data_IF_208827364527
#
_entry.id   IF_208827364527
#
_cell.length_a   1.000
_cell.length_b   1.000
_cell.length_c   1.000
_cell.angle_alpha   90.00
_cell.angle_beta   90.00
_cell.angle_gamma   90.00
#
_symmetry.space_group_name_H-M   'P 1'
#
loop_
_entity.id
_entity.type
_entity.pdbx_description
1 polymer ?
#
# COMPACT_ATOMS: atom_id res chain seq x y z
N UNK A 1 -58.80 -28.41 -57.57
CA UNK A 1 -57.57 -27.98 -57.37
C UNK A 1 -57.26 -26.60 -56.24
N UNK A 2 -57.29 -26.76 -54.97
CA UNK A 2 -57.22 -26.20 -54.23
C UNK A 2 -56.29 -25.77 -53.64
N UNK A 3 -55.76 -24.51 -53.40
CA UNK A 3 -54.37 -24.12 -53.39
C UNK A 3 -53.52 -24.03 -51.90
N UNK A 4 -52.63 -24.96 -51.86
CA UNK A 4 -52.06 -24.44 -50.30
C UNK A 4 -52.51 -23.57 -49.63
N UNK A 5 -52.22 -23.52 -48.15
CA UNK A 5 -52.69 -22.24 -46.98
C UNK A 5 -50.43 -21.72 -47.01
N UNK A 6 -50.18 -20.15 -47.04
CA UNK A 6 -49.60 -19.81 -46.40
C UNK A 6 -49.15 -20.21 -45.47
N UNK A 7 -47.32 -20.10 -45.27
CA UNK A 7 -46.49 -20.62 -43.81
C UNK A 7 -47.18 -19.65 -42.65
N UNK A 8 -46.88 -20.02 -41.77
CA UNK A 8 -47.37 -19.22 -40.54
C UNK A 8 -46.03 -18.73 -39.87
N UNK A 9 -46.09 -17.60 -40.29
CA UNK A 9 -44.76 -16.68 -39.81
C UNK A 9 -44.89 -16.62 -37.70
N UNK A 10 -44.23 -17.34 -37.90
CA UNK A 10 -43.57 -17.81 -36.23
C UNK A 10 -42.98 -16.72 -35.83
N UNK A 11 -43.84 -15.90 -34.46
CA UNK A 11 -43.87 -14.64 -34.42
C UNK A 11 -42.43 -14.84 -33.29
N UNK A 12 -41.38 -14.47 -33.42
CA UNK A 12 -40.11 -14.09 -32.67
C UNK A 12 -40.70 -13.55 -31.64
N UNK A 13 -40.23 -14.20 -30.09
CA UNK A 13 -40.53 -13.49 -29.15
C UNK A 13 -39.00 -12.77 -28.89
N UNK A 14 -39.48 -11.17 -28.43
CA UNK A 14 -38.70 -10.95 -28.15
C UNK A 14 -37.52 -10.98 -27.28
N UNK A 15 -36.30 -11.20 -27.39
CA UNK A 15 -34.94 -11.53 -26.77
C UNK A 15 -35.32 -10.88 -25.26
N UNK A 16 -35.29 -11.42 -23.66
CA UNK A 16 -35.09 -10.86 -23.28
C UNK A 16 -33.99 -9.68 -22.74
N UNK A 17 -34.39 -8.28 -22.90
CA UNK A 17 -33.45 -6.68 -22.85
C UNK A 17 -32.39 -7.60 -21.67
N UNK A 18 -30.79 -7.64 -22.32
CA UNK A 18 -30.02 -7.43 -21.64
C UNK A 18 -30.23 -6.71 -20.28
N UNK A 19 -29.69 -7.65 -19.28
CA UNK A 19 -29.59 -7.18 -17.75
C UNK A 19 -28.45 -6.06 -17.86
N UNK A 20 -28.59 -4.83 -17.45
CA UNK A 20 -27.21 -3.77 -17.32
C UNK A 20 -26.09 -4.14 -16.90
N UNK A 21 -25.03 -4.65 -17.01
CA UNK A 21 -23.79 -4.48 -17.14
C UNK A 21 -23.36 -4.18 -15.39
N UNK A 22 -23.96 -5.47 -15.06
CA UNK A 22 -22.80 -5.16 -13.79
C UNK A 22 -21.71 -4.53 -13.77
N UNK A 23 -21.42 -2.99 -13.19
CA UNK A 23 -19.81 -2.54 -13.15
C UNK A 23 -19.70 -3.82 -12.24
N UNK A 24 -18.29 -3.58 -13.47
CA UNK A 24 -16.99 -4.53 -13.10
C UNK A 24 -16.36 -4.03 -11.69
N UNK A 25 -16.34 -4.93 -10.74
CA UNK A 25 -15.51 -4.17 -9.43
C UNK A 25 -14.56 -3.55 -10.07
N UNK A 26 -14.18 -2.35 -9.51
CA UNK A 26 -13.42 -1.33 -9.60
C UNK A 26 -12.51 -2.02 -8.84
N UNK A 27 -10.98 -2.37 -8.71
CA UNK A 27 -9.83 -2.54 -7.54
C UNK A 27 -9.39 -1.33 -7.43
N UNK A 28 -9.47 -1.09 -6.46
CA UNK A 28 -8.14 0.39 -5.88
C UNK A 28 -7.09 -0.43 -5.72
N UNK A 29 -6.04 0.08 -5.69
CA UNK A 29 -4.83 -0.32 -5.45
C UNK A 29 -4.47 0.98 -4.48
N UNK A 30 -3.44 0.87 -3.65
CA UNK A 30 -2.38 1.43 -2.96
C UNK A 30 -1.26 1.57 -2.70
N UNK A 31 -0.36 2.28 -2.87
CA UNK A 31 0.93 2.26 -2.97
C UNK A 31 2.00 3.07 -2.05
N UNK A 32 2.28 2.77 -0.91
CA UNK A 32 3.15 3.23 0.05
C UNK A 32 4.44 4.63 -0.54
N UNK A 33 4.39 5.48 -0.07
CA UNK A 33 5.47 6.55 -0.52
C UNK A 33 6.30 6.87 1.09
N UNK A 34 7.26 6.56 1.05
CA UNK A 34 8.40 6.93 1.93
C UNK A 34 8.86 8.31 1.73
N UNK A 35 9.09 9.17 2.48
CA UNK A 35 9.72 9.98 3.09
C UNK A 35 11.56 9.44 3.19
N UNK A 36 12.38 11.37 3.03
CA UNK A 36 13.65 10.68 3.54
C UNK A 36 14.00 10.42 5.13
N UNK A 37 13.21 10.06 5.70
CA UNK A 37 13.10 9.24 6.67
C UNK A 37 13.23 7.92 6.37
N UNK A 38 12.75 7.29 5.68
CA UNK A 38 12.39 6.14 5.32
C UNK A 38 11.21 5.02 5.45
N UNK A 39 10.27 6.44 6.49
CA UNK A 39 9.32 6.44 6.73
C UNK A 39 8.16 6.22 5.95
N UNK A 40 7.28 5.54 6.29
CA UNK A 40 6.03 5.49 5.64
C UNK A 40 5.03 7.35 5.54
N UNK A 41 5.21 7.98 4.69
CA UNK A 41 4.93 9.57 4.36
C UNK A 41 3.80 9.83 3.69
N UNK A 42 2.97 8.87 3.17
CA UNK A 42 1.75 8.95 2.41
C UNK A 42 1.77 7.48 1.46
N UNK A 43 0.30 7.46 0.92
CA UNK A 43 0.21 7.01 -0.31
C UNK A 43 -0.50 7.50 -1.46
N UNK A 44 -0.28 6.82 -2.69
CA UNK A 44 -0.69 7.00 -3.80
C UNK A 44 -2.22 5.95 -3.55
N UNK A 45 -3.02 6.26 -4.33
CA UNK A 45 -4.70 5.66 -4.43
C UNK A 45 -4.90 6.19 -6.15
N UNK A 46 -4.71 4.82 -6.40
CA UNK A 46 -5.43 4.57 -8.35
C UNK A 46 -6.31 3.53 -8.43
N UNK A 47 -7.06 3.44 -9.45
CA UNK A 47 -8.12 2.47 -9.47
C UNK A 47 -7.50 0.87 -10.92
N UNK A 48 -7.26 -0.03 -10.37
CA UNK A 48 -6.80 -0.72 -11.42
C UNK A 48 -7.99 -0.79 -12.62
N UNK A 49 -6.99 -0.81 -13.97
CA UNK A 49 -8.21 -0.97 -14.93
C UNK A 49 -7.40 -2.56 -15.17
N UNK A 50 -9.29 -3.51 -15.26
CA UNK A 50 -9.14 -4.33 -16.08
C UNK A 50 -8.86 -3.85 -18.04
N UNK A 51 -7.94 -5.35 -18.00
CA UNK A 51 -7.33 -5.60 -19.40
C UNK A 51 -8.41 -5.22 -20.74
N UNK A 52 -9.81 -5.52 -20.48
CA UNK A 52 -10.42 -6.03 -21.99
C UNK A 52 -11.22 -4.87 -22.27
N UNK A 53 -11.35 -3.83 -21.35
CA UNK A 53 -12.50 -2.64 -21.92
C UNK A 53 -11.17 -1.29 -21.86
N UNK A 54 -11.12 -0.80 -23.48
CA UNK A 54 -10.41 0.40 -23.49
C UNK A 54 -10.93 1.26 -24.36
N UNK A 55 -12.04 1.93 -23.45
CA UNK A 55 -12.27 3.26 -23.78
C UNK A 55 -10.81 4.19 -23.90
N UNK A 56 -10.37 4.88 -25.03
CA UNK A 56 -8.98 6.09 -24.24
C UNK A 56 -9.25 6.75 -23.49
N UNK A 57 -7.67 6.39 -22.31
CA UNK A 57 -8.14 7.22 -21.34
C UNK A 57 -8.06 8.41 -21.22
N UNK A 58 -8.04 9.40 -22.04
CA UNK A 58 -7.81 10.51 -22.57
C UNK A 58 -8.88 11.43 -23.14
N UNK A 59 -10.10 10.03 -23.37
CA UNK A 59 -11.22 11.02 -22.99
C UNK A 59 -12.06 11.51 -21.84
N UNK A 60 -12.46 12.95 -21.58
CA UNK A 60 -12.82 13.66 -21.00
C UNK A 60 -13.68 13.44 -19.54
N UNK A 61 -15.28 12.47 -20.65
CA UNK A 61 -15.88 11.70 -19.85
C UNK A 61 -15.39 10.61 -19.31
N UNK A 62 -14.36 10.02 -19.70
CA UNK A 62 -13.95 8.43 -18.85
C UNK A 62 -12.93 8.59 -17.88
N UNK A 63 -12.23 10.25 -17.93
CA UNK A 63 -11.40 10.20 -17.04
C UNK A 63 -12.41 10.32 -15.78
N UNK A 64 -13.20 11.38 -16.10
CA UNK A 64 -14.53 11.85 -14.93
C UNK A 64 -14.74 10.86 -14.59
N UNK A 65 -15.28 9.71 -14.75
CA UNK A 65 -15.98 8.63 -14.43
C UNK A 65 -14.88 8.02 -13.95
N UNK A 66 -13.82 7.92 -14.07
CA UNK A 66 -12.58 7.36 -13.55
C UNK A 66 -12.45 7.88 -11.72
N UNK A 67 -12.33 9.37 -12.11
CA UNK A 67 -12.28 10.52 -11.02
C UNK A 67 -13.03 10.05 -10.15
N UNK A 68 -14.64 10.29 -10.00
CA UNK A 68 -15.62 10.37 -9.25
C UNK A 68 -15.92 9.06 -8.58
N UNK A 69 -15.50 7.89 -9.24
CA UNK A 69 -15.45 6.54 -8.78
C UNK A 69 -14.40 6.21 -7.98
N UNK A 70 -12.94 6.76 -8.34
CA UNK A 70 -12.05 6.58 -7.16
C UNK A 70 -12.25 7.52 -5.58
N UNK A 71 -12.79 8.87 -5.93
CA UNK A 71 -12.93 9.90 -5.14
C UNK A 71 -14.09 9.03 -4.13
N UNK A 72 -15.10 8.32 -4.82
CA UNK A 72 -16.52 7.61 -3.94
C UNK A 72 -16.30 6.75 -2.73
N UNK A 73 -15.44 5.78 -3.75
CA UNK A 73 -14.54 4.56 -3.07
C UNK A 73 -13.49 5.05 -1.65
N UNK A 74 -12.84 6.59 -2.15
CA UNK A 74 -12.01 6.67 -1.10
C UNK A 74 -13.09 7.74 0.21
N UNK A 75 -13.74 7.76 -0.19
CA UNK A 75 -14.71 9.17 0.92
C UNK A 75 -15.40 7.51 1.50
N UNK A 76 -16.24 6.97 0.87
CA UNK A 76 -16.51 5.39 1.63
C UNK A 76 -15.81 4.77 2.81
N UNK A 77 -14.49 4.60 2.49
CA UNK A 77 -13.33 4.15 3.60
C UNK A 77 -12.80 5.31 4.49
N UNK A 78 -13.73 6.35 4.38
CA UNK A 78 -13.09 7.20 5.36
C UNK A 78 -11.50 7.67 5.62
N UNK A 79 -10.95 8.51 4.18
CA UNK A 79 -9.58 8.18 3.64
C UNK A 79 -9.27 9.06 5.10
N UNK A 80 -9.77 10.09 5.86
CA UNK A 80 -9.13 11.15 6.79
C UNK A 80 -8.73 10.38 7.65
N UNK A 81 -9.56 8.69 8.20
CA UNK A 81 -9.32 8.94 9.51
C UNK A 81 -7.94 7.59 9.04
N UNK A 82 -8.18 6.49 8.05
CA UNK A 82 -7.09 5.96 7.51
C UNK A 82 -5.93 6.70 7.29
N UNK A 83 -5.57 7.72 7.03
CA UNK A 83 -4.22 8.70 7.06
C UNK A 83 -3.83 8.74 8.00
N UNK A 84 -4.48 9.60 9.45
CA UNK A 84 -4.25 10.37 10.15
C UNK A 84 -2.98 11.34 9.80
N UNK A 85 -1.69 11.42 9.84
CA UNK A 85 -0.87 12.55 9.71
C UNK A 85 -0.35 11.80 8.41
N UNK A 86 -0.02 11.70 7.81
CA UNK A 86 0.12 10.89 6.13
C UNK A 86 -0.46 11.66 5.17
N UNK A 87 0.27 11.58 4.13
CA UNK A 87 -0.68 12.18 2.75
C UNK A 87 -1.22 11.26 2.38
N UNK A 88 -2.09 11.61 1.21
CA UNK A 88 -2.87 11.58 0.20
C UNK A 88 -2.54 11.23 -1.05
N UNK A 89 -2.27 10.80 -2.05
CA UNK A 89 -1.94 11.56 -3.36
C UNK A 89 -3.22 10.98 -4.20
N UNK A 90 -3.73 11.90 -4.54
CA UNK A 90 -4.95 11.27 -5.38
C UNK A 90 -5.02 12.25 -6.92
N UNK A 91 -4.69 10.86 -8.01
CA UNK A 91 -4.61 11.29 -9.36
C UNK A 91 -6.29 11.85 -9.50
N UNK A 92 -6.66 13.07 -10.15
CA UNK A 92 -7.46 13.75 -10.68
C UNK A 92 -7.13 14.02 -12.04
N UNK A 93 -8.28 14.26 -13.11
CA UNK A 93 -8.24 15.66 -13.81
C UNK A 93 -8.85 17.05 -13.58
N UNK A 94 -8.29 18.00 -14.57
CA UNK A 94 -8.39 19.35 -13.76
C UNK A 94 -10.26 19.55 -13.82
N UNK A 95 -10.86 18.97 -14.88
CA UNK A 95 -12.35 19.30 -14.89
C UNK A 95 -12.95 18.67 -13.19
N UNK A 96 -12.84 17.73 -12.58
CA UNK A 96 -12.71 17.25 -11.28
C UNK A 96 -12.58 17.73 -10.25
N UNK A 97 -11.88 18.94 -10.47
CA UNK A 97 -11.48 20.20 -9.33
C UNK A 97 -12.91 20.58 -8.81
N UNK A 98 -14.48 20.89 -9.87
CA UNK A 98 -15.30 21.50 -9.66
C UNK A 98 -16.30 20.69 -8.56
N UNK A 99 -15.96 19.77 -8.94
CA UNK A 99 -16.98 18.54 -8.42
C UNK A 99 -17.37 18.52 -6.99
N UNK A 100 -18.38 18.39 -6.62
CA UNK A 100 -18.95 18.67 -4.95
C UNK A 100 -18.44 17.84 -4.31
N UNK A 101 -17.82 16.50 -4.38
CA UNK A 101 -17.32 15.80 -3.41
C UNK A 101 -15.75 16.77 -3.50
N UNK A 102 -15.43 17.50 -4.10
CA UNK A 102 -13.84 18.38 -3.62
C UNK A 102 -14.54 19.04 -2.92
N UNK A 103 -15.20 20.02 -2.62
CA UNK A 103 -16.15 20.72 -1.61
C UNK A 103 -15.99 19.70 0.10
N UNK A 104 -16.79 19.11 -0.06
CA UNK A 104 -16.70 17.77 1.08
C UNK A 104 -15.23 17.08 1.73
N UNK A 105 -14.08 17.46 0.56
CA UNK A 105 -12.93 16.75 0.86
C UNK A 105 -12.10 17.36 2.25
N UNK A 106 -11.72 16.14 2.92
CA UNK A 106 -10.59 16.57 3.85
C UNK A 106 -9.46 17.32 3.52
N UNK A 107 -8.66 18.45 3.29
CA UNK A 107 -7.86 18.99 2.59
C UNK A 107 -6.44 19.11 3.63
N UNK A 108 -6.36 18.75 4.70
CA UNK A 108 -5.48 18.42 5.17
C UNK A 108 -4.61 16.78 5.17
N UNK A 109 -3.22 17.18 4.49
CA UNK A 109 -2.94 15.65 4.31
C UNK A 109 -3.33 15.23 2.84
N UNK A 110 -4.21 15.75 1.75
CA UNK A 110 -4.60 15.84 0.82
C UNK A 110 -3.78 16.69 -0.47
N UNK A 111 -3.15 15.76 -1.39
CA UNK A 111 -1.96 16.49 -2.50
C UNK A 111 -3.05 15.77 -3.75
N UNK A 112 -3.59 16.49 -4.39
CA UNK A 112 -4.41 16.42 -6.06
C UNK A 112 -3.41 16.64 -6.80
N UNK A 113 -2.64 14.94 -7.33
CA UNK A 113 -2.09 14.73 -8.67
C UNK A 113 -2.64 15.09 -10.00
N UNK A 114 -2.49 16.25 -10.70
CA UNK A 114 -3.40 16.70 -11.81
C UNK A 114 -2.58 15.63 -13.02
N UNK A 115 -3.64 15.24 -13.61
CA UNK A 115 -3.17 14.28 -14.86
C UNK A 115 -3.78 15.71 -16.01
N UNK A 116 -2.85 16.50 -16.33
CA UNK A 116 -3.16 17.35 -17.45
C UNK A 116 -2.55 17.44 -18.72
N UNK A 117 -2.62 16.11 -19.20
CA UNK A 117 -2.16 15.48 -20.07
C UNK A 117 -2.87 16.10 -21.56
N UNK A 118 -4.25 15.64 -21.34
CA UNK A 118 -5.56 15.95 -22.45
C UNK A 118 -5.21 17.48 -22.21
N UNK A 119 -4.88 18.55 -21.37
CA UNK A 119 -4.89 19.74 -21.91
C UNK A 119 -3.76 20.43 -22.87
N UNK A 120 -4.41 20.83 -24.20
CA UNK A 120 -3.83 21.50 -24.92
C UNK A 120 -3.34 22.75 -24.63
N UNK A 121 -4.44 23.68 -23.52
CA UNK A 121 -4.13 25.16 -23.26
C UNK A 121 -4.69 25.10 -21.75
N UNK A 122 -3.89 25.75 -20.95
CA UNK A 122 -4.28 26.16 -19.47
C UNK A 122 -5.05 27.55 -19.62
N UNK A 123 -6.63 27.24 -19.71
CA UNK A 123 -7.79 28.38 -19.50
C UNK A 123 -6.98 29.02 -17.93
N UNK A 124 -7.75 30.17 -17.75
CA UNK A 124 -7.58 31.81 -16.75
C UNK A 124 -8.66 30.80 -14.96
N UNK A 125 -9.19 30.48 -15.54
CA UNK A 125 -10.42 29.38 -14.36
C UNK A 125 -9.20 28.35 -13.57
N UNK A 126 -8.63 27.74 -14.25
CA UNK A 126 -7.94 26.82 -13.64
C UNK A 126 -6.53 26.98 -12.80
N UNK A 127 -6.05 27.82 -12.52
CA UNK A 127 -4.89 28.78 -11.78
C UNK A 127 -5.95 29.43 -10.84
N UNK A 128 -6.78 29.91 -11.01
CA UNK A 128 -7.73 30.76 -10.27
C UNK A 128 -8.51 29.27 -9.01
N UNK A 129 -8.92 28.43 -9.78
CA UNK A 129 -9.78 27.78 -9.04
C UNK A 129 -8.40 27.01 -7.84
N UNK A 130 -7.75 26.53 -8.77
CA UNK A 130 -6.00 25.96 -7.87
C UNK A 130 -6.11 27.02 -6.75
N UNK A 131 -5.53 28.23 -6.55
CA UNK A 131 -5.39 29.45 -5.69
C UNK A 131 -6.68 29.19 -4.72
N UNK A 132 -7.95 29.06 -5.11
CA UNK A 132 -8.91 28.86 -4.35
C UNK A 132 -8.79 27.76 -3.42
N UNK A 133 -8.43 26.60 -3.85
CA UNK A 133 -8.73 25.58 -3.29
C UNK A 133 -7.33 25.39 -2.46
N UNK A 134 -5.85 26.10 -2.57
CA UNK A 134 -4.68 25.86 -1.84
C UNK A 134 -5.06 27.04 -0.71
N UNK A 135 -6.11 27.93 -0.53
CA UNK A 135 -6.86 28.78 0.83
C UNK A 135 -6.81 27.49 1.93
N UNK A 136 -7.84 26.76 1.13
CA UNK A 136 -8.49 25.79 1.92
C UNK A 136 -7.54 24.31 2.70
N UNK A 137 -6.38 24.47 2.28
CA UNK A 137 -5.38 23.34 2.95
C UNK A 137 -4.78 22.44 1.52
N UNK A 138 -5.48 22.16 0.56
CA UNK A 138 -4.77 21.25 -0.11
C UNK A 138 -3.51 21.90 -1.04
N UNK A 139 -3.26 20.63 -1.27
CA UNK A 139 -1.91 20.79 -1.81
C UNK A 139 -1.72 20.28 -3.48
N UNK A 140 -1.08 20.46 -4.23
CA UNK A 140 -1.20 19.96 -5.65
C UNK A 140 0.14 19.39 -6.07
N UNK A 141 0.30 17.87 -7.40
CA UNK A 141 1.08 18.07 -8.00
C UNK A 141 0.96 17.44 -9.07
N UNK A 142 2.05 17.50 -10.13
CA UNK A 142 1.93 17.56 -11.47
C UNK A 142 2.97 16.71 -12.17
N UNK A 143 2.77 15.74 -12.92
CA UNK A 143 4.51 14.75 -13.57
C UNK A 143 5.65 15.91 -14.41
N UNK A 144 6.34 16.02 -13.96
CA UNK A 144 7.43 16.37 -14.31
C UNK A 144 8.03 17.02 -16.11
N UNK A 145 7.51 16.01 -16.54
CA UNK A 145 7.25 15.31 -18.22
C UNK A 145 6.30 16.42 -18.23
N UNK A 146 5.04 16.84 -17.63
CA UNK A 146 3.61 17.83 -17.77
C UNK A 146 4.27 19.32 -17.51
N UNK A 147 5.08 19.42 -16.77
CA UNK A 147 5.69 20.51 -15.97
C UNK A 147 6.69 20.94 -16.61
N UNK A 148 7.21 20.33 -17.53
CA UNK A 148 8.40 21.26 -18.48
C UNK A 148 7.71 22.11 -19.32
N UNK A 149 6.56 22.23 -19.89
CA UNK A 149 6.00 22.18 -20.87
C UNK A 149 5.51 23.53 -20.55
N UNK A 150 5.75 24.42 -22.11
CA UNK A 150 5.61 25.89 -21.85
C UNK A 150 3.97 26.26 -21.38
N UNK A 151 3.20 25.45 -22.57
CA UNK A 151 1.62 25.84 -22.51
C UNK A 151 1.21 25.66 -20.81
N UNK A 152 1.99 24.80 -20.07
CA UNK A 152 1.43 24.64 -18.65
C UNK A 152 2.04 25.38 -17.45
N UNK A 153 2.94 26.14 -17.97
CA UNK A 153 3.80 27.34 -16.67
C UNK A 153 2.91 27.73 -16.26
N UNK A 154 1.78 28.44 -16.22
CA UNK A 154 0.54 28.64 -15.18
C UNK A 154 0.40 28.25 -14.39
N UNK A 155 0.19 27.14 -14.34
CA UNK A 155 -0.38 26.01 -13.13
C UNK A 155 1.33 25.66 -11.86
N UNK A 156 2.42 26.19 -12.50
CA UNK A 156 3.54 25.74 -11.57
C UNK A 156 3.48 26.58 -10.32
N UNK A 157 3.03 27.67 -9.87
CA UNK A 157 3.05 28.59 -9.01
C UNK A 157 2.20 27.69 -7.71
N UNK A 158 0.83 26.93 -8.37
CA UNK A 158 0.14 26.10 -7.66
C UNK A 158 0.81 25.06 -7.23
N UNK A 159 1.78 24.44 -7.40
CA UNK A 159 2.29 23.43 -7.20
C UNK A 159 2.29 23.29 -5.66
N UNK A 160 2.99 21.72 -5.21
CA UNK A 160 3.97 22.21 -3.90
C UNK A 160 4.61 20.47 -4.62
N UNK A 161 4.50 19.48 -5.44
CA UNK A 161 5.42 18.69 -5.66
C UNK A 161 5.10 18.58 -7.04
N UNK A 162 6.67 17.74 -7.58
CA UNK A 162 6.77 17.15 -9.12
C UNK A 162 7.01 16.06 -8.94
N UNK A 163 6.03 14.92 -9.69
CA UNK A 163 6.54 13.82 -9.96
C UNK A 163 7.27 13.44 -11.21
N UNK A 164 8.39 12.66 -10.68
CA UNK A 164 9.35 12.49 -11.56
C UNK A 164 9.30 10.68 -11.93
N UNK A 165 8.98 10.05 -13.16
CA UNK A 165 9.51 8.70 -13.17
C UNK A 165 11.23 8.25 -13.28
N UNK A 166 11.49 7.42 -12.56
CA UNK A 166 13.13 7.19 -12.33
C UNK A 166 12.61 5.61 -12.45
N UNK A 167 11.96 5.31 -13.21
CA UNK A 167 12.12 3.24 -13.30
C UNK A 167 13.09 3.21 -14.50
N UNK A 168 13.12 4.70 -15.55
CA UNK A 168 14.75 3.73 -16.55
C UNK A 168 15.92 3.79 -16.06
N UNK A 169 16.26 4.35 -14.57
CA UNK A 169 17.56 4.39 -14.20
C UNK A 169 18.72 5.06 -14.65
N UNK A 170 18.42 6.24 -15.67
CA UNK A 170 19.18 6.80 -16.51
C UNK A 170 19.58 8.39 -16.03
N UNK A 171 20.47 8.03 -15.35
CA UNK A 171 20.91 9.13 -14.18
C UNK A 171 21.07 10.28 -14.86
N UNK A 172 21.53 10.52 -16.05
CA UNK A 172 22.20 11.60 -17.04
C UNK A 172 20.47 12.52 -17.30
N UNK A 173 19.45 11.75 -17.72
CA UNK A 173 18.00 11.98 -18.08
C UNK A 173 17.55 12.82 -16.87
N UNK A 174 17.47 11.75 -15.87
CA UNK A 174 16.85 12.15 -14.71
C UNK A 174 17.52 13.74 -13.74
N UNK A 175 18.51 13.61 -14.45
CA UNK A 175 19.36 14.97 -13.75
C UNK A 175 19.25 15.90 -14.75
N UNK A 176 19.08 15.44 -16.04
CA UNK A 176 18.49 16.94 -17.29
C UNK A 176 17.60 17.35 -16.66
N UNK A 177 16.07 16.64 -16.25
CA UNK A 177 14.81 16.81 -15.78
C UNK A 177 14.51 17.52 -14.64
N UNK A 178 15.57 16.91 -13.39
CA UNK A 178 15.53 17.68 -12.48
C UNK A 178 15.84 19.27 -12.75
N UNK A 179 17.19 19.11 -13.47
CA UNK A 179 17.83 21.00 -13.75
C UNK A 179 16.96 21.46 -14.65
N UNK A 180 16.15 20.94 -15.48
CA UNK A 180 14.87 21.69 -16.09
C UNK A 180 13.76 21.97 -15.08
N UNK A 181 13.26 21.13 -14.16
CA UNK A 181 12.44 21.43 -13.51
C UNK A 181 12.69 22.36 -12.24
N UNK A 182 13.64 22.70 -11.56
CA UNK A 182 14.21 23.77 -10.61
C UNK A 182 14.66 24.61 -11.28
N UNK A 183 14.61 25.19 -13.02
CA UNK A 183 14.47 26.62 -13.37
C UNK A 183 13.42 27.00 -13.47
N UNK A 184 12.04 25.76 -13.55
CA UNK A 184 10.59 26.74 -13.64
C UNK A 184 9.89 26.63 -12.12
N UNK A 185 10.33 25.86 -11.59
CA UNK A 185 9.21 25.42 -10.00
C UNK A 185 10.35 25.48 -9.03
N UNK A 186 11.04 26.37 -8.68
CA UNK A 186 12.12 26.52 -7.85
C UNK A 186 11.21 26.12 -6.53
N UNK A 187 11.38 25.61 -5.27
CA UNK A 187 11.32 25.45 -4.30
C UNK A 187 10.10 24.20 -4.11
N UNK A 188 9.70 23.40 -5.36
CA UNK A 188 9.30 22.19 -4.90
C UNK A 188 9.56 20.85 -4.95
N UNK A 189 8.79 20.35 -3.63
CA UNK A 189 9.36 19.13 -3.63
C UNK A 189 9.07 17.97 -4.59
N UNK A 190 10.23 17.22 -4.78
CA UNK A 190 10.55 16.09 -5.72
C UNK A 190 9.95 14.44 -5.19
N UNK A 191 8.97 14.03 -6.19
CA UNK A 191 8.80 12.96 -5.87
C UNK A 191 9.19 11.75 -6.98
N UNK A 192 9.57 10.98 -6.30
CA UNK A 192 10.42 9.94 -7.57
C UNK A 192 9.67 8.50 -7.14
N UNK A 193 8.87 8.20 -8.43
CA UNK A 193 7.97 7.17 -8.99
C UNK A 193 8.91 6.66 -9.52
N UNK A 194 8.41 4.72 -9.88
CA UNK A 194 8.88 3.69 -9.91
C UNK A 194 10.61 3.29 -9.49
N UNK A 195 10.81 4.17 -8.74
CA UNK A 195 11.75 3.08 -8.10
C UNK A 195 12.33 1.97 -7.99
N UNK A 196 13.02 0.98 -8.40
CA UNK A 196 12.67 -0.33 -8.46
C UNK A 196 14.20 -0.88 -7.49
N UNK A 197 14.81 -0.46 -7.59
CA UNK A 197 15.91 -1.02 -6.39
C UNK A 197 16.63 0.40 -5.33
N UNK A 198 17.44 -0.66 -4.19
CA UNK A 198 17.75 0.62 -3.10
C UNK A 198 18.75 1.01 -3.52
N UNK A 199 19.86 0.71 -4.73
CA UNK A 199 20.51 1.55 -5.34
C UNK A 199 20.27 2.95 -6.15
N UNK A 200 18.68 2.71 -6.76
CA UNK A 200 18.16 3.62 -7.20
C UNK A 200 17.66 4.71 -5.90
N UNK A 201 17.07 4.04 -4.97
CA UNK A 201 16.47 5.23 -3.62
C UNK A 201 17.49 5.59 -3.36
N UNK A 202 19.01 5.30 -3.13
CA UNK A 202 19.77 5.89 -2.34
C UNK A 202 20.45 7.21 -3.80
N UNK A 203 21.04 6.33 -4.99
CA UNK A 203 20.78 7.72 -6.33
C UNK A 203 19.58 8.88 -5.68
N UNK A 204 17.99 8.68 -5.65
CA UNK A 204 17.58 9.96 -5.63
C UNK A 204 17.10 10.37 -3.79
N UNK A 205 17.71 9.39 -3.51
CA UNK A 205 18.07 10.12 -1.97
C UNK A 205 18.91 11.47 -2.05
N UNK A 206 20.16 11.14 -3.17
CA UNK A 206 21.49 11.80 -2.88
C UNK A 206 20.89 12.91 -3.84
N UNK A 207 19.89 13.24 -5.07
CA UNK A 207 19.55 13.62 -5.51
C UNK A 207 18.35 15.11 -5.37
N UNK A 208 18.40 14.63 -4.26
CA UNK A 208 16.98 15.28 -2.62
C UNK A 208 15.84 15.51 -2.66
N UNK A 209 15.20 14.06 -3.71
CA UNK A 209 13.79 13.82 -3.70
C UNK A 209 13.28 13.74 -2.00
N UNK A 210 12.23 13.89 -2.32
CA UNK A 210 11.62 14.35 -0.78
C UNK A 210 10.77 13.33 -0.54
N UNK A 211 9.91 12.49 -1.38
CA UNK A 211 9.45 11.13 -1.27
C UNK A 211 9.54 10.19 -2.21
N UNK A 212 9.74 9.03 -2.10
CA UNK A 212 9.82 7.58 -2.81
C UNK A 212 8.77 6.51 -3.02
N UNK A 213 8.55 6.05 -4.38
CA UNK A 213 7.37 5.24 -4.40
C UNK A 213 8.06 4.08 -5.88
N UNK A 214 7.57 2.88 -5.72
CA UNK A 214 8.39 1.78 -6.17
C UNK A 214 8.27 0.33 -5.34
N UNK A 215 8.55 -0.69 -6.14
CA UNK A 215 8.93 -1.74 -5.34
C UNK A 215 10.13 -2.40 -4.63
N UNK A 216 11.16 -1.18 -4.79
CA UNK A 216 12.48 -1.40 -3.72
C UNK A 216 11.65 -1.47 -2.19
N UNK A 217 10.59 -0.76 -1.74
CA UNK A 217 9.82 -1.13 -0.69
C UNK A 217 9.64 -2.51 -0.15
N UNK A 218 9.07 -3.18 -1.47
CA UNK A 218 9.31 -4.53 -0.88
C UNK A 218 9.88 -5.65 -1.90
N UNK A 219 10.54 -5.23 -2.40
CA UNK A 219 11.80 -6.25 -3.31
C UNK A 219 13.16 -5.97 -2.98
N UNK A 220 14.06 -6.86 -2.94
CA UNK A 220 15.77 -6.15 -2.22
C UNK A 220 15.86 -7.70 -3.17
N UNK A 221 16.66 -6.62 -4.60
CA UNK A 221 17.58 -8.12 -5.19
C UNK A 221 18.90 -8.54 -4.96
N UNK A 222 19.47 -7.62 -3.85
CA UNK A 222 20.67 -8.00 -3.49
C UNK A 222 20.71 -8.70 -2.15
N UNK A 223 19.88 -10.10 -1.84
CA UNK A 223 20.19 -11.01 -1.43
C UNK A 223 21.44 -11.43 -0.72
N UNK A 224 22.68 -11.13 -0.34
CA UNK A 224 23.85 -11.44 -0.40
C UNK A 224 23.63 -12.20 1.45
N UNK A 225 25.26 -12.91 1.34
CA UNK A 225 25.31 -13.63 2.44
C UNK A 225 24.18 -13.16 3.86
N UNK A 226 23.49 -14.07 4.03
CA UNK A 226 22.55 -13.47 5.31
C UNK A 226 23.41 -13.47 6.20
N UNK A 227 23.24 -13.06 7.17
CA UNK A 227 23.90 -13.19 8.53
C UNK A 227 22.06 -12.91 9.65
N UNK A 228 21.63 -13.85 10.03
CA UNK A 228 20.74 -13.56 10.79
C UNK A 228 21.19 -13.06 11.85
N UNK A 229 20.36 -11.73 12.09
CA UNK A 229 20.63 -11.37 13.75
C UNK A 229 20.06 -12.02 14.96
N UNK A 230 21.09 -11.87 15.92
CA UNK A 230 20.63 -13.24 17.52
C UNK A 230 19.87 -13.08 17.59
N UNK A 231 18.77 -11.77 17.63
CA UNK A 231 17.16 -11.22 18.09
C UNK A 231 16.59 -12.35 17.77
N UNK A 232 16.62 -12.04 15.97
CA UNK A 232 15.74 -12.92 15.09
C UNK A 232 15.93 -14.63 15.17
N UNK A 233 17.03 -14.98 14.82
CA UNK A 233 16.87 -16.15 15.22
C UNK A 233 16.13 -16.66 16.90
N UNK A 234 16.60 -15.96 17.84
CA UNK A 234 15.67 -16.64 18.93
C UNK A 234 14.48 -16.57 18.72
N UNK A 235 13.75 -15.21 18.28
CA UNK A 235 11.79 -15.06 18.20
C UNK A 235 11.92 -16.55 17.01
N UNK A 236 12.84 -16.86 16.46
CA UNK A 236 12.33 -18.10 15.24
C UNK A 236 12.27 -19.14 15.88
N UNK A 237 13.11 -19.63 17.17
CA UNK A 237 13.42 -20.99 17.94
C UNK A 237 12.11 -20.56 18.74
N UNK A 238 11.76 -19.24 19.64
CA UNK A 238 10.26 -19.43 19.57
C UNK A 238 9.18 -20.04 19.03
N UNK A 239 8.95 -19.24 18.25
CA UNK A 239 7.80 -19.43 17.26
C UNK A 239 8.10 -21.39 16.64
N UNK A 240 9.33 -21.71 16.45
CA UNK A 240 9.12 -23.28 16.46
C UNK A 240 8.69 -24.11 17.57
N UNK A 241 9.11 -23.41 18.78
CA UNK A 241 9.11 -24.03 19.72
C UNK A 241 7.01 -24.45 20.39
N UNK A 242 6.88 -23.10 20.10
CA UNK A 242 5.46 -22.87 20.48
C UNK A 242 4.52 -23.68 19.18
N UNK A 243 5.04 -23.72 17.95
CA UNK A 243 4.93 -24.38 16.74
C UNK A 243 4.47 -25.84 17.07
N UNK A 244 5.56 -26.27 17.31
CA UNK A 244 5.94 -27.67 17.61
C UNK A 244 5.22 -28.69 19.24
N UNK A 245 4.44 -27.49 20.14
CA UNK A 245 3.84 -27.78 20.91
C UNK A 245 4.27 -27.90 22.13
N UNK A 246 5.07 -26.79 22.81
CA UNK A 246 6.53 -26.98 23.66
C UNK A 246 5.60 -26.60 24.65
N UNK A 247 5.49 -26.69 25.82
CA UNK A 247 5.03 -26.52 27.39
C UNK A 247 5.71 -25.27 27.73
N UNK A 248 4.19 -24.87 28.52
CA UNK A 248 4.33 -23.52 28.68
C UNK A 248 5.78 -23.10 29.59
N UNK A 249 6.15 -24.28 30.80
CA UNK A 249 7.63 -23.85 31.70
C UNK A 249 8.83 -23.63 30.67
N UNK A 250 8.96 -24.60 29.78
CA UNK A 250 9.75 -24.58 28.82
C UNK A 250 10.12 -23.02 28.03
N UNK A 251 9.09 -22.42 27.14
CA UNK A 251 8.65 -21.49 27.04
C UNK A 251 8.93 -20.16 28.21
N UNK A 252 8.65 -20.29 29.15
CA UNK A 252 8.79 -19.30 30.12
C UNK A 252 10.36 -19.49 30.34
N UNK A 253 11.04 -20.45 30.75
CA UNK A 253 12.30 -20.20 30.57
C UNK A 253 13.16 -19.91 29.32
N UNK A 254 12.87 -19.85 28.19
CA UNK A 254 13.18 -19.01 27.20
C UNK A 254 12.95 -17.45 27.09
N UNK A 255 12.05 -17.13 27.79
CA UNK A 255 11.63 -15.53 27.90
C UNK A 255 12.43 -15.49 28.86
N UNK A 256 12.52 -16.15 30.50
CA UNK A 256 13.79 -15.63 31.10
C UNK A 256 15.09 -15.21 30.73
N UNK A 257 15.76 -16.21 29.74
CA UNK A 257 16.91 -15.42 29.49
C UNK A 257 17.00 -14.61 27.93
N UNK A 258 15.98 -14.06 28.09
CA UNK A 258 15.46 -12.62 27.20
C UNK A 258 15.15 -11.56 27.94
N UNK A 259 15.36 -10.55 28.69
CA UNK A 259 14.49 -9.45 29.28
C UNK A 259 14.24 -8.50 28.71
N UNK A 260 14.55 -8.25 27.53
CA UNK A 260 13.91 -7.67 26.55
C UNK A 260 12.77 -7.78 25.78
N UNK A 261 12.71 -9.40 25.23
CA UNK A 261 11.54 -9.76 25.05
C UNK A 261 10.38 -10.16 25.98
N UNK A 262 11.13 -10.53 27.67
CA UNK A 262 10.01 -10.20 28.49
C UNK A 262 9.13 -9.37 28.96
N UNK A 263 10.07 -8.28 29.02
CA UNK A 263 9.49 -6.95 29.21
C UNK A 263 8.19 -6.57 28.02
N UNK A 264 8.75 -6.76 26.45
CA UNK A 264 7.29 -6.92 25.32
C UNK A 264 6.61 -7.35 25.90
N UNK A 265 6.78 -8.89 26.05
CA UNK A 265 5.73 -9.98 26.25
C UNK A 265 4.66 -8.97 27.46
N UNK A 266 5.32 -8.86 28.48
CA UNK A 266 4.56 -8.33 29.51
C UNK A 266 3.74 -7.10 29.52
N UNK A 267 4.73 -6.32 28.49
CA UNK A 267 3.70 -4.91 27.77
C UNK A 267 2.54 -5.33 26.99
N UNK A 268 2.88 -5.84 26.01
CA UNK A 268 1.64 -6.44 24.94
C UNK A 268 0.68 -6.81 26.07
N UNK A 269 0.72 -7.60 26.60
CA UNK A 269 -0.03 -8.26 27.63
C UNK A 269 -1.21 -7.33 27.99
N UNK A 270 -0.44 -6.43 29.14
CA UNK A 270 -0.75 -5.02 30.08
C UNK A 270 -1.34 -4.22 29.56
N UNK A 271 -1.45 -4.61 27.94
CA UNK A 271 -1.60 -3.42 27.40
C UNK A 271 -3.89 -3.38 27.32
N UNK A 272 -4.23 -1.61 26.96
CA UNK A 272 -6.02 -1.82 27.16
C UNK A 272 -6.27 -2.92 25.94
N UNK A 273 -5.68 -3.23 24.83
CA UNK A 273 -6.37 -3.98 23.56
C UNK A 273 -6.58 -5.51 24.20
N UNK A 274 -5.99 -5.83 25.82
CA UNK A 274 -6.44 -7.10 25.86
C UNK A 274 -7.76 -7.38 26.65
N UNK A 275 -8.06 -6.35 27.23
CA UNK A 275 -8.85 -6.33 28.40
C UNK A 275 -9.10 -6.63 29.27
N UNK A 276 -7.49 -6.95 30.32
CA UNK A 276 -7.59 -7.27 31.77
C UNK A 276 -7.91 -6.39 32.37
N UNK A 277 -8.54 -7.09 33.77
CA UNK A 277 -8.71 -6.38 34.55
C UNK A 277 -7.79 -6.03 35.82
N UNK A 278 -6.66 -6.99 35.32
CA UNK A 278 -5.23 -6.76 37.15
C UNK A 278 -4.54 -7.23 36.05
N UNK A 279 -3.07 -6.16 36.38
CA UNK A 279 -1.98 -6.27 35.80
C UNK A 279 -1.65 -7.48 36.01
N UNK A 280 -0.49 -8.15 35.12
CA UNK A 280 0.27 -9.62 34.83
C UNK A 280 1.70 -9.15 35.47
N UNK A 281 2.17 -9.55 36.02
CA UNK A 281 4.07 -9.34 36.79
C UNK A 281 4.42 -10.39 36.16
N UNK A 282 4.11 -11.70 35.91
CA UNK A 282 4.93 -12.98 35.22
C UNK A 282 5.03 -13.22 34.30
N UNK A 283 6.17 -14.02 33.83
CA UNK A 283 5.99 -14.42 32.24
C UNK A 283 4.79 -15.38 31.92
N UNK A 284 5.09 -16.66 33.28
CA UNK A 284 4.17 -17.61 33.29
C UNK A 284 2.48 -17.56 33.05
N UNK A 285 2.64 -16.36 33.63
CA UNK A 285 0.98 -16.25 33.97
C UNK A 285 0.77 -15.49 32.57
N UNK A 286 1.65 -14.56 31.74
CA UNK A 286 1.33 -14.04 30.59
C UNK A 286 1.09 -15.11 29.34
N UNK A 287 1.77 -16.03 29.70
CA UNK A 287 1.78 -17.39 28.16
C UNK A 287 0.43 -18.01 28.53
N UNK A 288 0.19 -18.12 29.44
CA UNK A 288 -1.33 -18.86 30.25
C UNK A 288 -2.18 -17.64 29.44
N UNK A 289 -2.22 -16.43 29.93
CA UNK A 289 -3.34 -15.89 29.27
C UNK A 289 -3.52 -15.45 27.81
N UNK A 290 -1.99 -15.17 27.29
CA UNK A 290 -1.90 -15.46 25.47
C UNK A 290 -2.49 -16.15 24.73
N UNK A 291 -2.07 -18.14 25.26
CA UNK A 291 -2.31 -19.37 24.81
C UNK A 291 -1.44 -19.21 23.57
N UNK A 292 -0.93 -20.64 22.73
CA UNK A 292 -0.10 -20.38 21.96
C UNK A 292 -0.44 -20.00 20.66
N UNK A 293 -2.05 -20.10 20.11
CA UNK A 293 -1.98 -19.50 19.04
C UNK A 293 -2.09 -17.71 18.90
N UNK A 294 -2.34 -16.68 20.01
CA UNK A 294 -2.22 -15.65 20.06
C UNK A 294 -0.34 -15.44 20.79
N UNK A 295 0.14 -16.28 21.57
CA UNK A 295 1.34 -15.96 21.17
C UNK A 295 2.26 -16.24 19.79
N UNK A 296 1.95 -17.21 19.23
CA UNK A 296 2.23 -17.87 18.22
C UNK A 296 2.21 -15.94 16.67
N UNK A 297 1.64 -15.67 16.78
CA UNK A 297 1.01 -14.40 16.15
C UNK A 297 1.66 -13.11 16.64
N UNK A 298 2.02 -13.00 17.91
CA UNK A 298 2.88 -11.93 18.42
C UNK A 298 4.07 -12.06 17.91
N UNK A 299 4.50 -13.49 18.45
CA UNK A 299 5.99 -13.22 18.43
C UNK A 299 6.40 -13.32 16.44
N UNK A 300 5.59 -13.10 15.60
CA UNK A 300 5.49 -13.17 14.13
C UNK A 300 5.49 -11.62 14.05
N UNK A 301 5.04 -10.67 14.69
CA UNK A 301 5.45 -9.55 14.95
C UNK A 301 6.78 -9.23 15.36
N UNK A 302 6.89 -9.65 16.06
CA UNK A 302 8.33 -9.53 16.79
C UNK A 302 9.09 -9.44 16.11
N UNK A 303 9.24 -10.97 15.51
CA UNK A 303 10.33 -11.45 14.04
C UNK A 303 10.72 -9.98 13.09
N UNK A 304 9.47 -9.08 12.80
CA UNK A 304 9.68 -7.90 11.64
C UNK A 304 10.05 -7.05 12.64
N UNK A 305 9.81 -6.41 14.39
CA UNK A 305 10.51 -5.54 14.56
C UNK A 305 12.42 -5.81 15.59
N UNK A 306 12.49 -7.53 15.26
CA UNK A 306 13.37 -7.61 16.31
C UNK A 306 14.53 -7.72 15.67
N UNK A 307 15.38 -7.05 14.80
CA UNK A 307 16.33 -6.12 14.31
C UNK A 307 17.25 -4.83 14.63
N UNK A 308 18.00 -4.47 14.08
CA UNK A 308 18.22 -2.94 14.56
C UNK A 308 17.27 -2.38 13.32
N UNK A 309 16.55 -1.78 14.04
CA UNK A 309 15.26 -1.41 13.21
C UNK A 309 16.33 0.16 11.93
N UNK A 310 16.42 -0.70 10.73
CA UNK A 310 16.23 0.21 9.57
C UNK A 310 14.77 0.30 9.43
N UNK A 311 14.95 1.51 9.39
CA UNK A 311 13.68 2.50 9.00
C UNK A 311 12.31 1.79 7.88
N UNK A 312 13.10 1.44 6.79
CA UNK A 312 12.90 0.65 5.80
C UNK A 312 12.03 -0.55 6.77
N UNK A 313 12.47 -1.05 7.66
CA UNK A 313 11.64 -2.55 7.72
C UNK A 313 10.41 -2.31 8.22
N UNK A 314 10.06 -0.72 8.92
CA UNK A 314 8.48 -0.41 9.40
C UNK A 314 7.73 -0.05 8.20
N UNK A 315 8.41 0.17 6.86
CA UNK A 315 7.46 0.42 5.94
C UNK A 315 7.11 -1.13 5.23
N UNK A 316 8.00 -2.05 5.35
CA UNK A 316 7.61 -3.47 5.01
C UNK A 316 6.95 -4.39 5.63
N UNK A 317 7.10 -3.79 6.99
CA UNK A 317 6.27 -4.39 8.44
C UNK A 317 4.54 -4.16 8.07
N UNK A 318 4.43 -2.69 7.62
CA UNK A 318 3.27 -1.94 7.11
C UNK A 318 2.35 -3.00 6.27
N UNK A 319 3.00 -2.96 5.55
CA UNK A 319 2.97 -3.58 3.91
C UNK A 319 2.43 -5.47 3.93
N UNK A 320 3.09 -6.08 4.87
CA UNK A 320 2.83 -7.35 5.51
C UNK A 320 1.80 -7.40 6.29
N UNK A 321 1.69 -6.54 7.35
CA UNK A 321 0.36 -6.23 8.34
C UNK A 321 -0.66 -6.52 7.25
N UNK A 322 -0.91 -5.06 5.94
CA UNK A 322 -2.06 -5.19 5.54
C UNK A 322 -2.37 -6.09 4.54
N UNK A 323 -0.90 -6.76 3.64
CA UNK A 323 -1.40 -8.20 3.61
C UNK A 323 -2.43 -9.17 4.12
N UNK A 324 -1.51 -9.28 5.09
CA UNK A 324 -2.01 -9.99 6.17
C UNK A 324 -3.51 -10.66 6.66
N UNK A 325 -3.61 -9.13 6.55
CA UNK A 325 -5.48 -8.53 7.09
C UNK A 325 -6.45 -8.32 5.98
N UNK A 326 -5.73 -8.39 4.46
CA UNK A 326 -6.60 -8.43 3.52
C UNK A 326 -6.86 -9.74 3.31
N UNK A 327 -5.86 -10.75 3.47
CA UNK A 327 -6.45 -12.15 3.11
C UNK A 327 -6.85 -12.72 4.02
N UNK A 328 -6.95 -12.31 5.62
CA UNK A 328 -8.07 -12.60 6.76
C UNK A 328 -9.00 -12.36 6.06
N UNK A 329 -9.42 -11.35 6.36
CA UNK A 329 -10.78 -10.38 5.58
C UNK A 329 -11.50 -11.10 4.07
N UNK A 330 -10.39 -11.61 2.83
CA UNK A 330 -11.08 -12.36 1.72
C UNK A 330 -11.18 -13.83 2.19
N UNK A 331 -10.58 -14.42 3.00
CA UNK A 331 -11.04 -15.85 3.84
C UNK A 331 -12.38 -15.83 4.59
N UNK A 332 -13.25 -14.76 4.47
CA UNK A 332 -14.19 -14.31 4.85
C UNK A 332 -14.68 -15.11 6.36
N UNK A 333 -16.33 -15.05 6.45
CA UNK A 333 -16.72 -15.28 8.29
C UNK A 333 -16.71 -17.04 7.84
N UNK A 334 -16.84 -17.47 7.01
CA UNK A 334 -16.92 -19.17 6.86
C UNK A 334 -15.52 -20.06 7.35
N UNK A 335 -14.76 -19.72 7.75
CA UNK A 335 -13.14 -20.29 7.81
C UNK A 335 -13.35 -20.08 9.43
N UNK A 336 -12.93 -21.49 10.09
CA UNK A 336 -12.72 -20.95 11.84
C UNK A 336 -11.52 -19.78 11.80
N UNK A 337 -11.81 -19.54 12.82
CA UNK A 337 -10.79 -18.74 13.63
C UNK A 337 -9.32 -19.47 13.88
N UNK A 338 -9.02 -20.34 13.59
CA UNK A 338 -7.38 -20.87 13.40
C UNK A 338 -7.35 -20.79 12.20
N UNK A 339 -7.67 -21.12 11.05
CA UNK A 339 -7.62 -20.78 9.36
C UNK A 339 -7.12 -19.58 9.69
N UNK A 340 -8.29 -18.43 9.96
CA UNK A 340 -7.82 -17.36 9.24
C UNK A 340 -6.85 -16.41 10.00
N UNK A 341 -6.87 -17.06 11.52
CA UNK A 341 -5.12 -16.77 11.60
C UNK A 341 -3.78 -16.86 11.41
N UNK A 342 -3.84 -18.53 10.61
CA UNK A 342 -3.21 -18.77 9.44
C UNK A 342 -2.73 -18.49 8.33
N UNK A 343 -4.40 -17.73 7.81
CA UNK A 343 -3.96 -16.85 6.51
C UNK A 343 -3.04 -15.24 6.97
N UNK A 344 -3.81 -15.12 8.07
CA UNK A 344 -3.11 -13.86 8.17
C UNK A 344 -1.23 -13.88 8.43
N UNK A 345 -1.18 -14.73 8.63
CA UNK A 345 0.31 -15.01 9.25
C UNK A 345 0.69 -15.65 7.63
N UNK A 346 0.40 -16.15 6.75
CA UNK A 346 0.89 -16.54 5.58
C UNK A 346 1.27 -15.13 4.70
N UNK A 347 -0.07 -14.09 5.06
CA UNK A 347 0.09 -12.81 4.29
C UNK A 347 1.75 -12.20 4.95
N UNK A 348 1.30 -12.10 6.62
CA UNK A 348 2.42 -11.77 6.52
C UNK A 348 3.37 -11.85 6.15
N UNK A 349 3.91 -13.56 6.43
CA UNK A 349 5.51 -13.94 5.87
C UNK A 349 5.56 -13.68 4.49
N UNK A 350 4.70 -13.32 3.44
CA UNK A 350 5.02 -13.57 2.24
C UNK A 350 5.85 -12.31 1.51
N UNK A 351 6.00 -11.33 2.60
CA UNK A 351 7.27 -10.33 2.81
C UNK A 351 8.60 -10.51 3.98
N UNK A 352 8.68 -11.99 4.41
CA UNK A 352 9.63 -12.49 5.38
C UNK A 352 11.34 -12.14 5.02
N UNK A 353 11.29 -12.68 3.50
CA UNK A 353 12.17 -12.66 2.78
C UNK A 353 13.03 -11.14 2.68
N UNK A 354 12.12 -10.34 2.80
CA UNK A 354 12.81 -8.73 2.51
C UNK A 354 12.93 -8.52 3.92
N UNK A 355 12.20 -8.92 4.76
CA UNK A 355 13.06 -8.37 6.54
C UNK A 355 14.28 -9.20 6.82
N UNK A 356 14.38 -10.59 6.04
CA UNK A 356 15.77 -11.53 6.79
C UNK A 356 16.71 -11.20 5.92
N UNK A 357 16.62 -10.68 4.76
CA UNK A 357 17.91 -10.14 4.04
C UNK A 357 18.24 -11.61 3.47
N UNK A 358 17.36 -12.83 3.27
CA UNK A 358 17.90 -14.04 2.50
C UNK A 358 16.82 -14.53 1.71
N UNK A 359 16.65 -15.14 0.45
CA UNK A 359 15.91 -16.05 -0.02
C UNK A 359 14.32 -16.93 0.72
N UNK A 360 13.30 -16.33 -0.20
CA UNK A 360 12.03 -17.06 0.79
C UNK A 360 12.20 -18.49 1.09
N UNK A 361 12.70 -19.17 0.11
CA UNK A 361 12.82 -20.91 0.34
C UNK A 361 13.71 -20.93 1.64
N UNK A 362 14.81 -20.32 1.76
CA UNK A 362 15.88 -20.43 3.21
C UNK A 362 15.41 -19.76 4.18
N UNK A 363 14.37 -18.72 4.19
CA UNK A 363 13.27 -18.45 4.90
C UNK A 363 12.62 -19.40 5.76
N UNK A 364 11.87 -20.51 4.61
CA UNK A 364 11.12 -21.06 4.95
C UNK A 364 11.43 -22.55 5.67
N UNK A 365 13.12 -22.92 5.59
CA UNK A 365 13.23 -23.97 5.69
C UNK A 365 13.83 -23.86 7.65
N UNK A 366 13.42 -22.52 8.21
CA UNK A 366 13.93 -22.35 9.52
C UNK A 366 12.76 -22.53 10.07
N UNK A 367 10.96 -22.26 9.53
CA UNK A 367 10.16 -21.84 10.27
C UNK A 367 9.33 -23.25 9.95
N UNK A 368 8.48 -23.80 11.34
CA UNK A 368 7.89 -24.72 11.08
C UNK A 368 6.36 -23.98 10.28
N UNK A 369 6.30 -24.40 9.06
CA UNK A 369 4.84 -24.03 9.15
C UNK A 369 3.81 -24.99 8.22
N UNK A 370 2.69 -25.02 8.47
CA UNK A 370 1.48 -26.15 7.39
C UNK A 370 2.01 -25.66 6.07
N UNK A 371 2.00 -27.37 5.10
CA UNK A 371 2.42 -27.47 4.12
C UNK A 371 1.62 -26.50 3.06
N UNK A 372 0.55 -26.16 3.42
CA UNK A 372 -0.88 -25.38 2.83
C UNK A 372 0.00 -23.80 2.76
N UNK A 373 0.45 -23.67 4.02
CA UNK A 373 0.73 -21.99 3.83
C UNK A 373 2.21 -21.84 3.05
N UNK A 374 3.06 -22.88 3.40
CA UNK A 374 4.48 -22.93 2.92
C UNK A 374 4.12 -23.03 1.44
N UNK A 375 3.15 -23.37 0.17
CA UNK A 375 3.20 -23.57 -0.69
C UNK A 375 2.55 -22.30 -1.23
N UNK A 376 1.22 -21.93 -0.49
CA UNK A 376 0.64 -20.38 -0.78
C UNK A 376 2.00 -19.28 -0.62
N UNK A 377 2.88 -19.29 -0.06
CA UNK A 377 3.99 -18.49 0.01
C UNK A 377 5.03 -18.23 -1.18
N UNK A 378 5.04 -20.01 -1.73
CA UNK A 378 6.09 -20.09 -2.56
C UNK A 378 5.23 -19.61 -3.92
N UNK A 379 3.87 -19.66 -4.08
CA UNK A 379 3.52 -19.79 -5.61
C UNK A 379 2.83 -18.31 -6.13
#
# INVERSE_FOLDING_TARGET
>A
TVAPPPPRVEAVEPEPAAKPAGKAPSVMRREAMLGRDQRVAGYTFMLRRTADEHPDPNLPDVQRLYDETLLGNLQRMDIARLLGQRLAFVPISPATLDHPLIEEWPATGTVWLLNVDALTTVDASLPARLAELKTRGFSFAVQADAAIRPERHALLPHMDYVVMDVSSEDIPAITAQIAAVSKLAAGKRLVATGVQTLEAFHMCHKLQFALFMGPFITRRENLGNPVMGPSRAKVLDLMNRVRTGAEQPELAAQFRHDPALSVRLLRYVNSPGMGLMNKIGGIEQALMVMGQDKLYRWLTLILFTGGQTQELDQAVLENALVRGRVAEQLAGRALFAKARDEIFVAGLFSLLDVVMHMPMEQVLKQISLPAEITEAIVS
#
